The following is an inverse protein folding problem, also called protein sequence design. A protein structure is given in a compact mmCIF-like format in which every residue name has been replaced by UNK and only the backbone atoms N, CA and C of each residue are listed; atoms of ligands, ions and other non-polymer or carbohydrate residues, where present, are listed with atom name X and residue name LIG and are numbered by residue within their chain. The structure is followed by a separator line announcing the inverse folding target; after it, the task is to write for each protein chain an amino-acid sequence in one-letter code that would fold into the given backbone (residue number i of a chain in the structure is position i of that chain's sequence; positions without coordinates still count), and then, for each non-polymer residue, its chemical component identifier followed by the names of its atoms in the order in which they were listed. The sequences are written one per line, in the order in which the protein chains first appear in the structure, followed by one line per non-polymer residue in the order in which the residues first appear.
data_IF_828529795056
#
_entry.id   IF_828529795056
#
_cell.length_a   1.000
_cell.length_b   1.000
_cell.length_c   1.000
_cell.angle_alpha   90.00
_cell.angle_beta   90.00
_cell.angle_gamma   90.00
#
_symmetry.space_group_name_H-M   'P 1'
#
loop_
_entity.id
_entity.type
_entity.pdbx_description
1 polymer ?
#
# COMPACT_ATOMS: atom_id res chain seq x y z
N UNK A 1 6.10 -55.26 5.64
CA UNK A 1 4.60 -54.02 5.40
C UNK A 1 5.09 -53.00 6.11
N UNK A 2 5.81 -51.53 5.72
CA UNK A 2 6.18 -50.22 6.16
C UNK A 2 4.50 -49.07 6.30
N UNK A 3 4.17 -49.08 7.19
CA UNK A 3 2.90 -48.20 6.97
C UNK A 3 4.04 -46.23 7.35
N UNK A 4 3.23 -45.75 6.00
CA UNK A 4 3.92 -44.91 5.75
C UNK A 4 2.91 -43.65 7.11
N UNK A 5 3.21 -43.22 8.04
CA UNK A 5 2.46 -41.91 8.26
C UNK A 5 2.66 -40.96 7.84
N UNK A 6 1.69 -40.37 6.89
CA UNK A 6 1.75 -39.08 6.51
C UNK A 6 0.94 -38.27 7.40
N UNK A 7 1.88 -37.36 8.10
CA UNK A 7 1.99 -36.30 8.66
C UNK A 7 1.52 -34.58 8.25
N UNK A 8 0.06 -34.50 8.02
CA UNK A 8 -0.65 -33.35 7.56
C UNK A 8 -0.43 -32.58 8.58
N UNK A 9 0.68 -31.43 8.37
CA UNK A 9 0.95 -30.32 9.11
C UNK A 9 -0.18 -29.13 8.93
N UNK A 10 -1.00 -29.11 9.77
CA UNK A 10 -1.69 -28.36 9.56
C UNK A 10 -1.57 -26.73 10.28
N UNK A 11 -0.95 -25.78 9.44
CA UNK A 11 -0.66 -24.89 9.35
C UNK A 11 -1.94 -23.46 10.10
N UNK A 12 -2.05 -23.83 11.64
CA UNK A 12 -2.37 -22.75 11.77
C UNK A 12 -2.13 -21.12 12.06
N UNK A 13 -2.89 -20.75 10.79
CA UNK A 13 -2.69 -19.22 10.69
C UNK A 13 -3.06 -18.39 12.11
N UNK A 14 -2.57 -18.36 12.84
CA UNK A 14 -3.11 -16.84 13.85
C UNK A 14 -3.35 -16.21 13.47
N UNK A 15 -4.44 -15.86 12.92
CA UNK A 15 -5.24 -14.44 12.74
C UNK A 15 -5.22 -13.57 13.68
N UNK A 16 -4.70 -12.83 13.77
CA UNK A 16 -3.98 -11.65 14.98
C UNK A 16 -5.41 -10.90 14.88
N UNK A 17 -5.71 -11.11 16.35
CA UNK A 17 -6.86 -10.18 16.43
C UNK A 17 -7.57 -8.60 16.13
N UNK A 18 -5.86 -8.07 15.49
CA UNK A 18 -5.77 -6.62 14.81
C UNK A 18 -6.06 -6.67 13.45
N UNK A 19 -6.22 -7.52 12.64
CA UNK A 19 -6.28 -7.90 11.31
C UNK A 19 -7.80 -7.68 10.24
N UNK A 20 -8.49 -6.55 11.17
CA UNK A 20 -10.15 -6.48 10.88
C UNK A 20 -9.96 -6.03 9.41
N UNK A 21 -8.90 -5.41 8.77
CA UNK A 21 -8.82 -4.85 7.50
C UNK A 21 -8.89 -5.64 6.49
N UNK A 22 -8.40 -7.32 6.59
CA UNK A 22 -8.42 -8.46 6.11
C UNK A 22 -9.42 -8.47 5.08
N UNK A 23 -9.60 -8.63 4.01
CA UNK A 23 -10.93 -9.08 2.58
C UNK A 23 -11.56 -8.24 3.26
N UNK A 24 -11.64 -7.00 3.27
CA UNK A 24 -12.23 -5.79 3.06
C UNK A 24 -12.33 -4.81 1.85
N UNK A 25 -12.96 -4.14 1.28
CA UNK A 25 -12.74 -3.17 0.39
C UNK A 25 -11.71 -1.99 1.04
N UNK A 26 -10.85 -1.57 0.03
CA UNK A 26 -9.96 -0.58 0.70
C UNK A 26 -10.70 0.90 0.80
N UNK A 27 -10.60 1.30 2.11
CA UNK A 27 -11.70 2.36 2.12
C UNK A 27 -11.27 3.76 1.02
N UNK A 28 -12.34 4.41 0.63
CA UNK A 28 -12.49 5.58 -0.07
C UNK A 28 -11.67 6.74 0.79
N UNK A 29 -10.04 6.80 -0.53
CA UNK A 29 -9.83 8.25 -0.21
C UNK A 29 -9.93 8.54 -1.58
N UNK A 30 -10.22 10.11 -0.87
CA UNK A 30 -10.08 11.15 -2.29
C UNK A 30 -9.24 12.12 -2.16
N UNK A 31 -8.03 12.46 -2.82
CA UNK A 31 -6.11 12.85 -2.99
C UNK A 31 -6.39 13.84 -4.24
N UNK A 32 -5.53 14.21 -4.27
CA UNK A 32 -5.02 15.00 -5.64
C UNK A 32 -3.32 14.44 -5.79
N UNK A 33 -3.34 13.74 -7.09
CA UNK A 33 -1.84 13.08 -7.53
C UNK A 33 -1.08 14.65 -7.40
N UNK A 34 0.54 14.61 -7.11
CA UNK A 34 1.25 15.32 -8.09
C UNK A 34 1.45 15.78 -9.20
N UNK A 35 0.66 15.68 -10.25
CA UNK A 35 0.10 15.91 -11.19
C UNK A 35 -0.97 16.81 -11.58
N UNK A 36 -1.71 17.12 -10.13
CA UNK A 36 -2.95 17.92 -10.00
C UNK A 36 -3.99 17.22 -10.45
N UNK A 37 -4.05 15.56 -10.62
CA UNK A 37 -5.25 15.71 -11.23
C UNK A 37 -5.93 14.78 -9.77
N UNK A 38 -7.52 14.90 -9.94
CA UNK A 38 -8.03 14.32 -8.71
C UNK A 38 -8.17 12.69 -8.79
N UNK A 39 -7.99 11.68 -7.55
CA UNK A 39 -7.58 10.36 -7.47
C UNK A 39 -8.61 9.63 -6.44
N UNK A 40 -9.44 8.86 -6.97
CA UNK A 40 -10.41 8.53 -5.70
C UNK A 40 -9.98 6.87 -5.50
N UNK A 41 -9.88 6.65 -4.33
CA UNK A 41 -9.74 4.98 -4.04
C UNK A 41 -11.15 4.17 -3.94
N UNK A 42 -11.01 3.22 -3.91
CA UNK A 42 -9.90 2.39 -4.59
C UNK A 42 -10.31 2.30 -6.23
N UNK A 43 -11.74 3.48 -6.87
CA UNK A 43 -12.19 3.41 -8.39
C UNK A 43 -10.64 3.07 -8.85
N UNK A 44 -9.26 3.91 -8.77
CA UNK A 44 -8.60 4.04 -9.76
C UNK A 44 -7.76 2.27 -9.78
N UNK A 45 -7.80 1.57 -8.59
CA UNK A 45 -7.35 0.60 -8.88
C UNK A 45 -8.01 -1.04 -9.12
N UNK A 46 -9.52 -0.54 -8.93
CA UNK A 46 -10.35 -1.52 -9.68
C UNK A 46 -9.92 -2.22 -11.49
N UNK A 47 -9.67 -3.56 -11.85
CA UNK A 47 -9.33 -4.43 -12.59
C UNK A 47 -7.92 -5.00 -12.78
N UNK A 48 -6.92 -4.35 -11.64
CA UNK A 48 -6.01 -4.98 -11.45
C UNK A 48 -5.46 -5.20 -10.21
N UNK A 49 -4.74 -6.39 -9.66
CA UNK A 49 -3.78 -6.37 -8.43
C UNK A 49 -3.01 -5.05 -8.49
N UNK A 50 -3.02 -4.48 -6.83
CA UNK A 50 -2.89 -3.35 -6.70
C UNK A 50 -1.46 -3.61 -5.75
N UNK A 51 -0.12 -2.57 -5.46
CA UNK A 51 -0.14 -2.42 -4.24
C UNK A 51 -0.06 -0.95 -3.64
N UNK A 52 -0.32 -0.45 -2.93
CA UNK A 52 -1.11 1.05 -2.14
C UNK A 52 0.07 1.09 -0.65
N UNK A 53 0.90 1.84 -1.31
CA UNK A 53 1.71 2.57 -0.11
C UNK A 53 0.73 3.62 0.44
N UNK A 54 1.29 3.16 2.30
CA UNK A 54 0.74 4.47 2.81
C UNK A 54 1.49 4.57 3.92
N UNK A 55 1.60 6.37 3.82
CA UNK A 55 2.49 7.26 4.87
C UNK A 55 2.06 8.12 5.60
N UNK A 56 2.39 9.13 6.81
CA UNK A 56 1.49 9.69 7.63
C UNK A 56 2.91 10.62 7.92
N UNK A 57 3.73 10.20 7.59
CA UNK A 57 5.00 11.58 7.87
C UNK A 57 6.20 10.72 6.58
N UNK A 58 6.62 12.39 6.38
CA UNK A 58 8.07 12.44 5.52
C UNK A 58 8.73 11.07 6.13
N UNK A 59 9.34 11.27 7.17
CA UNK A 59 10.40 10.01 7.56
C UNK A 59 10.23 9.11 6.91
N UNK A 60 8.70 8.68 6.57
CA UNK A 60 8.74 6.92 6.24
C UNK A 60 9.05 6.63 4.52
N UNK A 61 9.55 8.35 3.72
CA UNK A 61 9.70 7.44 2.61
C UNK A 61 10.65 6.67 2.00
N UNK A 62 11.32 6.70 3.18
CA UNK A 62 12.95 5.96 3.13
C UNK A 62 12.48 4.06 3.61
N UNK A 63 11.17 4.40 3.81
CA UNK A 63 10.64 2.97 4.53
C UNK A 63 10.06 2.69 2.59
N UNK A 64 9.26 3.48 2.11
CA UNK A 64 8.23 3.75 1.37
C UNK A 64 9.21 3.39 -0.36
N UNK A 65 10.50 3.85 -0.10
CA UNK A 65 11.46 3.47 -1.25
C UNK A 65 12.49 2.03 -1.19
N UNK A 66 12.31 1.55 0.27
CA UNK A 66 12.85 0.17 0.22
C UNK A 66 12.29 -0.80 -0.40
N UNK A 67 10.75 -0.51 -0.36
CA UNK A 67 9.79 -1.50 -1.62
C UNK A 67 9.56 -1.47 -2.82
N UNK A 68 9.88 0.08 -3.02
CA UNK A 68 9.56 0.80 -4.17
C UNK A 68 10.93 0.22 -5.83
N UNK A 69 11.82 0.35 -4.53
CA UNK A 69 13.35 -0.06 -5.70
C UNK A 69 13.25 -1.35 -5.65
N UNK A 70 12.31 -2.22 -5.11
CA UNK A 70 12.27 -3.86 -5.44
C UNK A 70 11.65 -3.83 -6.30
N UNK A 71 10.56 -3.31 -6.21
CA UNK A 71 9.03 -3.54 -7.12
C UNK A 71 9.07 -2.79 -8.28
N UNK A 72 9.26 -1.97 -8.35
CA UNK A 72 9.83 -1.13 -10.17
C UNK A 72 10.52 -2.17 -10.78
N UNK A 73 11.86 -3.05 -10.86
CA UNK A 73 12.34 -3.34 -11.52
C UNK A 73 11.95 -4.68 -12.10
N UNK A 74 10.71 -5.59 -11.49
CA UNK A 74 10.01 -6.78 -11.46
C UNK A 74 8.59 -6.17 -12.24
N UNK A 75 7.99 -5.46 -11.80
CA UNK A 75 6.63 -5.15 -12.68
C UNK A 75 6.43 -3.70 -13.08
N UNK A 76 7.61 -2.77 -13.07
CA UNK A 76 7.17 -1.42 -13.71
C UNK A 76 6.24 -0.52 -13.10
N UNK A 77 6.25 -0.05 -14.07
CA UNK A 77 5.33 1.46 -13.18
C UNK A 77 4.22 1.33 -14.17
N UNK A 78 2.58 0.83 -13.35
CA UNK A 78 1.63 0.83 -14.08
C UNK A 78 1.61 0.18 -15.04
N UNK A 79 1.85 -1.12 -15.43
CA UNK A 79 1.35 -1.82 -16.35
C UNK A 79 0.20 -2.65 -16.22
N UNK A 80 0.60 -4.39 -15.60
CA UNK A 80 -0.21 -5.53 -15.00
C UNK A 80 -0.58 -4.61 -13.73
N UNK A 81 0.22 -4.44 -12.74
CA UNK A 81 0.31 -4.39 -11.30
C UNK A 81 -0.17 -2.53 -11.08
N UNK A 82 -1.23 -2.01 -10.44
CA UNK A 82 -1.24 -0.61 -10.22
C UNK A 82 -0.04 -0.86 -8.70
N UNK A 83 0.32 0.44 -8.89
CA UNK A 83 1.18 1.02 -7.74
C UNK A 83 1.01 2.40 -7.43
N UNK A 84 0.53 3.02 -6.41
CA UNK A 84 -0.20 4.00 -5.79
C UNK A 84 0.47 4.59 -4.05
N UNK A 85 1.21 5.46 -4.38
CA UNK A 85 1.40 6.17 -3.23
C UNK A 85 0.26 7.06 -2.53
N UNK A 86 -0.18 7.18 -1.03
CA UNK A 86 -0.81 8.21 -0.17
C UNK A 86 -0.20 8.58 0.58
N UNK A 87 0.52 9.79 0.69
CA UNK A 87 0.84 10.70 1.84
C UNK A 87 -0.52 11.46 2.31
N UNK A 88 -0.69 10.17 3.61
CA UNK A 88 -2.10 11.00 4.41
C UNK A 88 -1.40 12.45 5.28
N UNK A 89 -2.08 13.55 5.46
CA UNK A 89 -1.56 14.02 6.03
C UNK A 89 -3.26 15.00 6.64
N UNK A 90 -3.10 15.35 7.91
CA UNK A 90 -3.89 15.43 8.99
C UNK A 90 -4.62 17.07 8.24
N UNK A 91 -5.47 17.59 8.58
CA UNK A 91 -6.56 18.56 8.01
C UNK A 91 -5.90 19.89 8.39
N UNK A 92 -4.81 20.44 9.10
CA UNK A 92 -4.08 21.29 9.84
C UNK A 92 -2.91 21.23 9.19
N UNK A 93 -3.04 20.89 7.75
CA UNK A 93 -1.57 20.94 7.03
C UNK A 93 -2.58 21.05 5.48
N UNK A 94 -4.17 21.59 5.39
CA UNK A 94 -4.68 22.31 4.21
C UNK A 94 -3.90 23.38 3.10
N UNK A 95 -3.84 24.40 4.09
CA UNK A 95 -3.45 25.36 3.94
C UNK A 95 -1.85 25.43 3.57
N UNK A 96 -0.79 24.53 3.66
CA UNK A 96 0.27 24.53 3.53
C UNK A 96 0.50 23.33 2.27
N UNK A 97 -1.04 22.52 1.80
CA UNK A 97 -0.86 21.84 0.23
C UNK A 97 0.44 21.93 -0.52
N UNK A 98 -0.03 23.71 -1.42
CA UNK A 98 1.27 23.99 -2.23
C UNK A 98 2.17 23.94 -2.01
N UNK A 99 2.78 24.33 -0.83
CA UNK A 99 4.01 23.87 -0.26
C UNK A 99 4.75 22.47 -0.41
N UNK A 100 3.92 21.46 0.30
CA UNK A 100 4.02 20.37 0.46
C UNK A 100 4.18 19.75 -0.65
N UNK A 101 3.17 19.90 -1.19
CA UNK A 101 3.10 19.01 -2.45
C UNK A 101 4.18 19.64 -3.53
N UNK A 102 4.52 20.57 -3.42
CA UNK A 102 5.60 21.52 -3.86
C UNK A 102 7.49 20.47 -3.86
N UNK A 103 6.97 20.86 -2.67
CA UNK A 103 8.38 19.95 -2.23
C UNK A 103 8.33 18.31 -2.47
N UNK A 104 7.49 17.16 -2.39
CA UNK A 104 7.30 15.88 -2.95
C UNK A 104 7.70 15.99 -4.31
N UNK A 105 7.18 17.40 -5.41
CA UNK A 105 7.19 17.34 -6.63
C UNK A 105 9.14 17.42 -7.22
N UNK A 106 9.37 17.80 -5.99
CA UNK A 106 10.71 17.79 -6.28
C UNK A 106 11.76 16.85 -6.18
N UNK A 107 11.06 16.03 -5.13
CA UNK A 107 11.53 14.10 -4.34
C UNK A 107 11.44 13.34 -5.34
N UNK A 108 9.87 13.12 -5.73
CA UNK A 108 9.31 11.64 -6.21
C UNK A 108 9.59 11.93 -7.66
N UNK A 109 9.97 10.73 -8.21
CA UNK A 109 10.07 11.17 -9.70
C UNK A 109 9.41 11.21 -10.35
N UNK A 110 9.28 11.98 -11.62
CA UNK A 110 8.05 12.65 -12.39
C UNK A 110 7.24 11.35 -13.19
N UNK A 111 7.34 10.28 -13.36
CA UNK A 111 6.97 8.99 -13.80
C UNK A 111 6.00 8.45 -12.67
N UNK A 112 6.30 9.37 -11.47
CA UNK A 112 5.28 8.87 -10.66
C UNK A 112 4.58 9.95 -9.76
N UNK A 113 4.64 11.13 -10.13
CA UNK A 113 3.67 12.18 -10.34
C UNK A 113 2.32 11.79 -10.54
N UNK A 114 1.31 10.78 -11.29
CA UNK A 114 -0.30 10.72 -11.48
C UNK A 114 -0.24 9.29 -10.15
N UNK A 115 1.09 8.83 -9.97
CA UNK A 115 0.50 7.55 -8.58
C UNK A 115 1.08 7.98 -7.31
N UNK A 116 1.10 9.21 -6.90
CA UNK A 116 1.39 9.84 -5.67
C UNK A 116 0.77 11.02 -5.73
N UNK A 117 -0.65 10.31 -4.76
CA UNK A 117 -1.88 11.00 -4.40
C UNK A 117 -1.92 11.58 -2.84
N UNK A 118 -1.71 13.17 -2.76
CA UNK A 118 -1.75 13.21 -1.56
C UNK A 118 -3.06 13.75 -0.42
N UNK A 119 -3.74 12.86 0.53
CA UNK A 119 -4.95 13.08 0.99
C UNK A 119 -4.94 14.38 2.03
N UNK A 120 -5.56 15.16 2.45
CA UNK A 120 -5.71 16.42 3.08
C UNK A 120 -7.01 15.93 3.95
N UNK A 121 -6.86 15.66 5.35
CA UNK A 121 -7.95 15.69 6.14
C UNK A 121 -8.09 14.41 6.95
N UNK A 122 -9.08 14.45 8.15
CA UNK A 122 -9.43 13.42 9.42
C UNK A 122 -8.49 12.36 8.80
N UNK A 123 -7.85 11.97 9.89
CA UNK A 123 -6.99 10.55 9.86
C UNK A 123 -7.48 9.60 10.57
N UNK A 124 -8.43 9.76 11.67
CA UNK A 124 -8.88 8.75 12.53
C UNK A 124 -9.29 7.49 12.27
N UNK A 125 -10.68 7.83 11.33
CA UNK A 125 -11.23 7.00 10.80
C UNK A 125 -10.35 5.93 9.67
N UNK A 126 -8.94 6.10 8.96
CA UNK A 126 -8.49 5.76 7.99
C UNK A 126 -7.53 4.93 9.13
N UNK A 127 -7.05 5.09 10.27
CA UNK A 127 -6.20 4.66 10.90
C UNK A 127 -6.95 3.39 11.49
N UNK A 128 -8.00 3.24 11.87
CA UNK A 128 -8.95 1.84 12.62
C UNK A 128 -9.32 0.90 11.52
N UNK A 129 -9.64 1.53 9.93
CA UNK A 129 -10.43 0.75 8.90
C UNK A 129 -8.95 0.02 8.07
N UNK A 130 -7.75 0.60 7.99
CA UNK A 130 -6.54 0.10 7.48
C UNK A 130 -5.33 -0.67 8.64
N UNK A 131 -6.15 -0.63 9.97
CA UNK A 131 -4.98 -1.54 11.29
C UNK A 131 -3.92 -0.60 11.22
N UNK A 132 -3.67 0.72 11.44
CA UNK A 132 -2.81 1.73 11.64
C UNK A 132 -2.33 1.67 13.24
N UNK A 133 -1.27 0.99 13.20
CA UNK A 133 -0.72 1.24 14.55
C UNK A 133 0.21 2.24 14.98
N UNK A 134 1.22 2.65 13.53
CA UNK A 134 1.96 3.45 13.82
C UNK A 134 2.24 4.52 12.90
N UNK A 135 1.72 5.92 13.54
CA UNK A 135 2.18 6.93 12.11
C UNK A 135 3.32 7.24 11.87
N UNK A 136 4.73 6.43 12.08
CA UNK A 136 5.98 6.71 11.94
C UNK A 136 6.11 5.45 10.87
N UNK A 137 5.91 4.80 10.46
CA UNK A 137 5.91 3.37 9.83
C UNK A 137 5.26 3.70 8.25
N UNK A 138 6.02 3.44 7.14
CA UNK A 138 5.37 2.93 6.04
C UNK A 138 4.00 1.36 5.80
N UNK A 139 3.22 1.69 5.34
CA UNK A 139 2.44 0.63 4.77
C UNK A 139 2.41 0.24 3.57
N UNK A 140 2.60 -1.21 3.21
CA UNK A 140 2.60 -1.50 2.15
C UNK A 140 0.73 -2.40 1.78
N UNK A 141 -0.11 -2.03 1.07
CA UNK A 141 -1.24 -2.95 0.95
C UNK A 141 -1.18 -3.92 -0.09
N UNK A 142 -1.65 -5.08 -0.62
CA UNK A 142 -1.62 -5.43 -1.57
C UNK A 142 -3.45 -5.87 -1.68
N UNK A 143 -3.82 -5.57 -2.96
CA UNK A 143 -5.20 -5.63 -2.99
C UNK A 143 -5.46 -6.47 -4.45
N UNK A 144 -5.94 -7.15 -4.24
CA UNK A 144 -6.86 -8.02 -5.82
C UNK A 144 -7.67 -6.69 -6.44
N UNK A 145 -8.10 -7.57 -7.79
CA UNK A 145 -8.49 -6.51 -8.75
C UNK A 145 -10.00 -6.07 -8.49
N UNK A 146 -10.58 -6.41 -7.37
CA UNK A 146 -11.81 -5.97 -7.19
C UNK A 146 -11.74 -4.45 -5.84
N UNK A 147 -10.35 -4.59 -6.35
CA UNK A 147 -9.66 -3.38 -4.55
C UNK A 147 -10.06 -3.74 -2.89
N UNK A 148 -9.92 -5.29 -2.96
CA UNK A 148 -9.75 -6.32 -1.88
C UNK A 148 -8.96 -6.19 -1.00
N UNK A 149 -8.67 -5.99 0.16
CA UNK A 149 -7.40 -5.62 0.98
C UNK A 149 -6.64 -7.14 0.96
N UNK A 150 -5.79 -8.28 0.68
CA UNK A 150 -5.17 -9.32 0.65
C UNK A 150 -4.26 -9.33 1.56
N UNK A 151 -3.33 -8.55 1.72
CA UNK A 151 -2.42 -8.53 2.41
C UNK A 151 -1.94 -7.65 3.23
N UNK A 152 -1.26 -6.70 3.45
CA UNK A 152 -0.56 -5.33 4.47
C UNK A 152 0.93 -5.84 5.06
N UNK A 153 1.77 -5.12 4.74
CA UNK A 153 3.43 -4.81 5.02
C UNK A 153 2.90 -3.47 5.52
N UNK A 154 4.05 -3.56 6.60
CA UNK A 154 4.52 -2.52 7.34
C UNK A 154 6.23 -2.34 7.65
N UNK A 155 6.26 -1.30 8.00
CA UNK A 155 7.85 -1.46 8.09
C UNK A 155 8.43 -1.63 6.88
N UNK A 156 10.37 -1.46 6.82
CA UNK A 156 11.23 -1.60 6.01
C UNK A 156 11.18 -3.22 5.28
N UNK A 157 11.35 -3.14 4.01
CA UNK A 157 11.24 -4.26 3.49
C UNK A 157 12.46 -5.53 3.44
N UNK A 158 11.93 -6.86 3.97
CA UNK A 158 13.14 -7.44 4.10
C UNK A 158 13.20 -8.35 2.82
N UNK A 159 14.12 -8.80 3.17
CA UNK A 159 13.86 -10.46 1.71
C UNK A 159 13.15 -11.20 1.95
N UNK A 160 12.27 -11.58 2.98
CA UNK A 160 11.03 -12.50 3.25
C UNK A 160 10.18 -11.95 3.05
N UNK A 161 9.72 -10.33 3.33
CA UNK A 161 8.18 -9.86 3.13
C UNK A 161 8.25 -9.67 1.62
N UNK A 162 9.38 -9.08 1.02
CA UNK A 162 9.62 -8.91 -0.73
C UNK A 162 9.11 -10.04 -1.43
N UNK A 163 9.11 -11.49 -1.26
CA UNK A 163 9.53 -12.97 -1.30
C UNK A 163 7.82 -13.51 -1.40
N UNK A 164 7.44 -12.81 -0.24
CA UNK A 164 5.80 -12.96 0.24
C UNK A 164 5.03 -11.81 -0.17
N UNK A 165 5.16 -10.90 -0.67
CA UNK A 165 4.21 -9.84 -1.08
C UNK A 165 4.46 -10.22 -3.25
N UNK A 166 5.12 -10.46 -3.60
CA UNK A 166 5.50 -10.56 -4.95
C UNK A 166 5.12 -12.41 -5.21
N UNK A 167 5.34 -13.15 -4.38
CA UNK A 167 4.21 -14.62 -4.73
C UNK A 167 3.41 -14.24 -4.75
N UNK A 168 2.52 -12.92 -3.62
CA UNK A 168 0.95 -13.20 -3.76
C UNK A 168 0.50 -12.32 -4.95
N UNK A 169 1.22 -11.18 -5.18
CA UNK A 169 0.85 -9.91 -6.40
C UNK A 169 0.65 -11.16 -7.63
N UNK A 170 1.80 -12.23 -8.17
CA UNK A 170 2.07 -13.07 -9.09
C UNK A 170 0.50 -13.58 -9.08
N UNK A 171 -0.05 -14.63 -7.66
CA UNK A 171 -1.20 -15.47 -8.11
C UNK A 171 -2.38 -14.28 -8.17
N UNK A 172 -2.41 -13.37 -7.36
CA UNK A 172 -3.53 -12.50 -8.17
C UNK A 172 -3.52 -11.75 -9.62
N UNK A 173 -2.62 -11.78 -10.52
CA UNK A 173 -2.40 -11.05 -11.64
C UNK A 173 -2.89 -12.74 -12.72
N UNK A 174 -3.03 -13.77 -12.30
CA UNK A 174 -3.28 -15.50 -12.90
C UNK A 174 -4.94 -14.99 -12.86
#
# INVERSE_FOLDING_TARGET
MIKAILVFSIFFNVVNANDNFLDKKFPTIEGISLSGNDVKFPDVLIGKPSVVAVAFKQKAQLCINSWADEFFPMYGINKNINYYEIPMLGPQWTMARNWIDGGMRGGVPKPLHDYTATYYGPLRSYYKSLGISSRGDCYMFVLDKDGIIKNRFNGYATKDSLEEMFKLIDSLNE
#
